data_IF_992922566626
#
_entry.id   IF_992922566626
#
_cell.length_a   1.000
_cell.length_b   1.000
_cell.length_c   1.000
_cell.angle_alpha   90.00
_cell.angle_beta   90.00
_cell.angle_gamma   90.00
#
_symmetry.space_group_name_H-M   'P 1'
#
loop_
_entity.id
_entity.type
_entity.pdbx_description
1 polymer ?
#
# COMPACT_ATOMS: atom_id res chain seq x y z
N UNK A 1 30.42 14.53 7.23
CA UNK A 1 29.98 13.74 7.80
C UNK A 1 28.41 13.76 7.95
N UNK A 2 27.56 12.70 7.49
CA UNK A 2 26.18 12.87 7.83
C UNK A 2 25.56 13.45 6.64
N UNK A 3 25.17 12.73 5.65
CA UNK A 3 23.65 13.30 5.17
C UNK A 3 23.05 11.92 5.54
N UNK A 4 22.01 12.48 6.50
CA UNK A 4 20.94 11.76 7.28
C UNK A 4 20.28 11.70 6.02
N UNK A 5 20.04 10.63 5.00
CA UNK A 5 18.81 10.40 4.35
C UNK A 5 17.07 10.22 5.23
N UNK A 6 16.52 11.61 5.05
CA UNK A 6 15.36 11.33 5.90
C UNK A 6 14.68 10.24 5.40
N UNK A 7 14.45 9.02 5.33
CA UNK A 7 13.57 8.06 5.40
C UNK A 7 12.28 8.59 5.54
N UNK A 8 11.69 8.72 5.18
CA UNK A 8 10.24 9.47 4.46
C UNK A 8 9.26 8.15 4.21
N UNK A 9 9.44 7.37 5.22
CA UNK A 9 8.22 6.08 5.13
C UNK A 9 6.80 7.02 4.98
N UNK A 10 6.63 6.32 3.35
CA UNK A 10 4.89 6.34 2.95
C UNK A 10 4.05 5.82 3.74
N UNK A 11 4.04 5.81 4.74
CA UNK A 11 2.99 5.04 5.80
C UNK A 11 2.32 6.56 6.46
N UNK A 12 1.27 6.53 6.89
CA UNK A 12 0.46 7.49 7.38
C UNK A 12 0.97 7.12 9.05
N UNK A 13 1.39 7.78 9.70
CA UNK A 13 2.35 7.56 11.50
C UNK A 13 1.02 7.34 12.12
N UNK A 14 -0.38 8.12 11.80
CA UNK A 14 -1.65 7.34 12.34
C UNK A 14 -1.99 6.20 12.29
N UNK A 15 -1.73 5.46 11.55
CA UNK A 15 -1.70 4.21 11.15
C UNK A 15 -0.97 3.16 11.99
N UNK A 16 -0.07 3.31 11.68
CA UNK A 16 1.28 2.38 12.15
C UNK A 16 0.94 2.37 13.80
N UNK A 17 0.47 4.00 14.19
CA UNK A 17 0.61 4.35 15.89
C UNK A 17 -0.44 3.54 16.59
N UNK A 18 -1.60 3.63 15.54
CA UNK A 18 -3.01 2.70 15.90
C UNK A 18 -3.10 1.09 16.01
N UNK A 19 -2.15 1.02 14.95
CA UNK A 19 -2.00 -0.94 14.78
C UNK A 19 -1.08 -1.23 15.92
N UNK A 20 0.07 -0.57 16.21
CA UNK A 20 1.11 -0.61 17.14
C UNK A 20 0.25 -0.65 18.63
N UNK A 21 -0.40 0.29 19.02
CA UNK A 21 -0.65 0.85 20.23
C UNK A 21 -2.02 -0.64 20.52
N UNK A 22 -2.82 -0.68 19.56
CA UNK A 22 -3.71 -1.88 19.36
C UNK A 22 -2.89 -3.24 19.60
N UNK A 23 -2.19 -3.56 18.92
CA UNK A 23 -1.39 -4.62 19.08
C UNK A 23 -0.43 -5.27 20.53
N UNK A 24 0.13 -3.73 21.29
CA UNK A 24 0.90 -3.47 22.39
C UNK A 24 -0.30 -3.96 23.47
N UNK A 25 -1.57 -3.60 23.72
CA UNK A 25 -2.86 -3.35 24.41
C UNK A 25 -2.97 -5.42 24.32
N UNK A 26 -3.22 -5.22 23.16
CA UNK A 26 -3.74 -7.21 23.16
C UNK A 26 -2.66 -7.95 23.72
N UNK A 27 -1.62 -7.78 23.25
CA UNK A 27 -0.44 -8.95 23.75
C UNK A 27 0.25 -8.53 25.25
N UNK A 28 -0.21 -7.68 25.90
CA UNK A 28 -0.08 -7.56 27.53
C UNK A 28 -1.49 -7.90 27.78
N UNK A 29 -2.69 -7.55 27.55
CA UNK A 29 -3.77 -8.12 28.27
C UNK A 29 -3.44 -9.69 27.99
N UNK A 30 -3.25 -10.30 27.11
CA UNK A 30 -2.74 -11.80 26.83
C UNK A 30 -2.09 -12.25 27.58
N UNK A 31 -0.70 -11.51 28.13
CA UNK A 31 0.39 -11.79 28.86
C UNK A 31 -0.30 -12.08 30.32
N UNK A 32 -1.15 -11.00 30.51
CA UNK A 32 -1.82 -10.74 31.93
C UNK A 32 -2.70 -11.92 32.46
N UNK A 33 -3.37 -12.25 31.25
CA UNK A 33 -4.48 -13.09 31.33
C UNK A 33 -3.54 -15.29 31.26
N UNK A 34 -2.47 -15.09 30.82
CA UNK A 34 -1.48 -16.03 30.71
C UNK A 34 -1.27 -16.47 31.66
N UNK A 35 -1.23 -15.08 32.59
CA UNK A 35 -0.10 -15.25 34.05
C UNK A 35 -1.47 -15.84 35.31
N UNK A 36 -2.48 -15.26 35.04
CA UNK A 36 -3.73 -15.30 35.86
C UNK A 36 -3.96 -16.58 35.52
N UNK A 37 -4.26 -17.07 34.35
CA UNK A 37 -4.98 -18.74 34.64
C UNK A 37 -3.81 -19.30 34.91
N UNK A 38 -2.57 -19.25 34.80
CA UNK A 38 -1.33 -20.05 35.59
C UNK A 38 -1.60 -19.94 37.28
N UNK A 39 -1.74 -19.11 37.56
CA UNK A 39 -1.93 -19.20 39.24
C UNK A 39 -3.05 -19.72 39.91
N UNK A 40 -3.82 -19.45 38.97
CA UNK A 40 -5.44 -20.07 39.46
C UNK A 40 -5.32 -21.92 39.36
N UNK A 41 -4.32 -21.98 37.99
CA UNK A 41 -4.39 -23.92 38.04
C UNK A 41 -3.08 -24.38 39.09
N UNK A 42 -1.90 -23.31 39.21
CA UNK A 42 -1.39 -24.05 40.59
C UNK A 42 -2.03 -23.74 41.33
N UNK A 43 -2.78 -22.84 42.12
CA UNK A 43 -3.57 -22.91 43.18
C UNK A 43 -3.82 -24.18 43.80
N UNK A 44 -5.09 -24.74 42.78
CA UNK A 44 -5.72 -25.35 42.62
C UNK A 44 -4.95 -26.88 43.04
N UNK A 45 -3.52 -27.07 42.30
CA UNK A 45 -3.10 -28.57 42.40
C UNK A 45 -1.75 -28.31 43.42
N UNK A 46 -2.12 -26.85 44.21
CA UNK A 46 -0.93 -26.99 45.70
C UNK A 46 -2.32 -27.41 46.65
N UNK A 47 -3.84 -27.16 46.47
CA UNK A 47 -4.69 -27.11 47.24
C UNK A 47 -4.65 -28.48 47.38
N UNK A 48 -4.71 -29.16 46.03
CA UNK A 48 -4.54 -30.81 46.12
C UNK A 48 -3.71 -31.58 46.52
N UNK A 49 -2.49 -31.41 46.54
CA UNK A 49 -1.41 -31.51 47.21
C UNK A 49 -1.50 -31.39 49.12
N UNK A 50 -1.70 -30.01 49.33
CA UNK A 50 -1.89 -29.88 51.14
C UNK A 50 -3.12 -30.77 51.72
N UNK A 51 -3.86 -31.39 51.15
CA UNK A 51 -4.52 -31.69 51.26
C UNK A 51 -4.70 -33.57 51.45
N UNK A 52 -3.92 -33.72 51.15
CA UNK A 52 -3.14 -35.10 50.63
C UNK A 52 -2.67 -36.06 51.61
N UNK A 53 -2.97 -37.04 52.74
CA UNK A 53 -2.58 -37.91 53.28
C UNK A 53 -1.06 -38.29 53.02
N UNK A 54 -0.45 -38.53 52.00
CA UNK A 54 0.47 -39.29 51.35
C UNK A 54 2.03 -37.79 51.34
N UNK A 55 2.26 -37.92 52.46
CA UNK A 55 3.70 -36.99 52.43
C UNK A 55 4.86 -37.74 51.38
N UNK A 56 4.74 -37.92 50.33
CA UNK A 56 6.17 -37.80 49.27
C UNK A 56 6.71 -36.27 48.82
N UNK A 57 8.05 -36.40 49.06
CA UNK A 57 9.09 -34.92 49.13
C UNK A 57 8.62 -34.79 47.05
N UNK A 58 7.87 -34.15 46.77
CA UNK A 58 8.10 -33.36 45.46
C UNK A 58 8.90 -32.17 45.34
N UNK A 59 9.81 -32.03 44.68
CA UNK A 59 10.03 -30.98 44.70
C UNK A 59 8.58 -29.75 44.33
N UNK A 60 8.73 -28.24 44.77
CA UNK A 60 7.98 -27.46 44.27
C UNK A 60 7.61 -27.00 43.10
N UNK A 61 8.74 -27.29 42.03
CA UNK A 61 8.75 -27.21 40.96
C UNK A 61 8.71 -28.53 39.77
N UNK A 62 9.09 -29.59 40.44
CA UNK A 62 7.94 -31.08 39.76
C UNK A 62 6.64 -30.73 40.40
N UNK A 63 5.94 -29.71 41.14
CA UNK A 63 4.73 -30.17 41.32
C UNK A 63 3.83 -28.74 40.40
N UNK A 64 4.97 -28.22 39.93
CA UNK A 64 3.89 -26.92 39.55
C UNK A 64 4.34 -26.82 37.83
N UNK A 65 5.65 -27.77 37.41
CA UNK A 65 6.01 -27.88 35.90
C UNK A 65 4.71 -28.54 35.52
N UNK A 66 4.10 -29.18 35.20
CA UNK A 66 2.93 -30.09 34.14
C UNK A 66 1.99 -28.77 34.50
N UNK A 67 1.24 -27.91 35.44
CA UNK A 67 0.22 -27.21 35.58
C UNK A 67 0.82 -25.68 34.50
N UNK A 68 2.13 -25.72 34.93
CA UNK A 68 2.85 -24.53 33.94
C UNK A 68 2.52 -24.74 32.62
N UNK A 69 3.12 -25.83 32.51
CA UNK A 69 3.12 -26.55 30.86
C UNK A 69 1.33 -25.99 30.09
N UNK A 70 0.77 -27.09 31.13
CA UNK A 70 -1.25 -26.93 30.33
C UNK A 70 -1.24 -25.29 30.15
N UNK A 71 -0.76 -24.91 31.07
CA UNK A 71 -1.43 -23.53 31.31
C UNK A 71 -0.81 -22.72 29.95
N UNK A 72 0.61 -22.75 29.80
CA UNK A 72 0.72 -22.27 28.16
C UNK A 72 0.76 -22.96 27.29
N UNK A 73 0.60 -24.37 26.76
CA UNK A 73 0.09 -24.48 25.66
C UNK A 73 -1.40 -24.28 25.82
N UNK A 74 -2.26 -24.44 26.49
CA UNK A 74 -3.96 -23.61 26.55
C UNK A 74 -3.55 -21.97 25.53
N UNK A 75 -3.12 -21.33 26.50
CA UNK A 75 -2.77 -20.00 26.22
C UNK A 75 -2.14 -19.95 24.79
N UNK A 76 -0.89 -20.94 24.45
CA UNK A 76 -0.53 -20.68 23.06
C UNK A 76 -1.44 -20.94 21.92
N UNK A 77 -2.34 -21.95 22.46
CA UNK A 77 -4.05 -22.45 21.39
C UNK A 77 -4.49 -21.32 20.99
N UNK A 78 -4.78 -20.50 21.88
CA UNK A 78 -5.91 -19.03 22.13
C UNK A 78 -5.06 -18.19 21.38
N UNK A 79 -3.99 -17.55 21.75
CA UNK A 79 -3.43 -16.86 21.19
C UNK A 79 -3.15 -16.92 19.34
N UNK A 80 -2.77 -17.87 19.58
CA UNK A 80 -2.83 -18.76 18.10
C UNK A 80 -3.49 -18.33 17.09
N UNK A 81 -4.86 -18.72 17.15
CA UNK A 81 -6.04 -18.61 16.92
C UNK A 81 -6.84 -17.39 16.41
N UNK A 82 -6.14 -16.14 17.83
CA UNK A 82 -6.41 -14.77 17.82
C UNK A 82 -5.28 -14.05 17.10
N UNK A 83 -4.24 -14.76 16.59
CA UNK A 83 -3.24 -14.22 16.17
C UNK A 83 -3.92 -14.08 14.53
N UNK A 84 -3.93 -15.56 14.25
CA UNK A 84 -4.47 -15.88 12.98
C UNK A 84 -5.68 -14.55 12.58
N UNK A 85 -7.28 -14.50 13.62
CA UNK A 85 -7.64 -13.64 13.23
C UNK A 85 -7.34 -12.60 13.28
N UNK A 86 -6.76 -11.98 13.64
CA UNK A 86 -5.79 -10.41 13.58
C UNK A 86 -5.32 -10.21 12.45
N UNK A 87 -4.65 -11.20 11.91
CA UNK A 87 -3.78 -11.17 10.61
C UNK A 87 -4.64 -11.29 9.44
N UNK A 88 -5.49 -12.57 9.41
CA UNK A 88 -6.53 -12.35 8.32
C UNK A 88 -7.46 -11.10 8.42
N UNK A 89 -8.06 -10.38 9.57
CA UNK A 89 -8.35 -8.97 9.68
C UNK A 89 -7.89 -7.95 8.75
N UNK A 90 -6.27 -7.83 9.34
CA UNK A 90 -5.52 -6.72 8.52
C UNK A 90 -5.57 -7.19 6.91
N UNK A 91 -4.91 -8.37 6.57
CA UNK A 91 -5.12 -9.07 4.99
C UNK A 91 -6.49 -7.88 4.46
N UNK A 92 -7.47 -8.15 4.73
CA UNK A 92 -8.38 -7.84 4.18
C UNK A 92 -8.84 -6.40 4.12
N UNK A 93 -8.77 -5.70 5.00
CA UNK A 93 -8.07 -4.18 5.05
C UNK A 93 -7.06 -3.29 3.98
N UNK A 94 -5.74 -4.30 3.55
CA UNK A 94 -4.97 -3.75 3.19
C UNK A 94 -4.86 -4.66 1.73
N UNK A 95 -5.25 -5.65 1.76
CA UNK A 95 -5.19 -6.16 0.33
C UNK A 95 -6.23 -5.26 -0.67
N UNK A 96 -7.16 -5.58 -0.37
CA UNK A 96 -8.64 -4.71 -1.20
C UNK A 96 -7.98 -3.86 -2.08
N UNK A 97 -7.59 -2.29 -0.71
CA UNK A 97 -6.60 -1.32 -1.49
C UNK A 97 -5.79 -1.58 -2.43
N UNK A 98 -5.10 -1.81 -1.89
CA UNK A 98 -3.67 -2.14 -3.05
C UNK A 98 -3.91 -3.15 -4.31
N UNK A 99 -4.76 -4.10 -3.88
CA UNK A 99 -5.61 -4.71 -5.26
C UNK A 99 -5.74 -3.87 -6.37
N UNK A 100 -6.88 -3.04 -5.99
CA UNK A 100 -7.76 -1.84 -6.84
C UNK A 100 -6.64 -1.04 -7.44
N UNK A 101 -5.56 -0.44 -6.62
CA UNK A 101 -4.39 0.49 -6.85
C UNK A 101 -3.48 -0.32 -8.07
N UNK A 102 -3.29 -1.40 -7.56
CA UNK A 102 -1.91 -2.18 -8.60
C UNK A 102 -2.89 -2.98 -10.43
N UNK A 103 -4.31 -2.39 -10.20
CA UNK A 103 -5.07 -2.91 -11.05
C UNK A 103 -5.03 -1.40 -12.47
N UNK A 104 -5.43 -0.67 -11.07
CA UNK A 104 -5.61 0.94 -12.33
C UNK A 104 -3.91 1.65 -12.47
N UNK A 105 -2.86 1.13 -11.80
CA UNK A 105 -1.86 1.22 -12.30
C UNK A 105 -1.69 0.23 -13.66
N UNK A 106 -1.90 -1.00 -13.64
CA UNK A 106 -2.16 -1.84 -14.80
C UNK A 106 -3.03 -1.47 -15.77
N UNK A 107 -4.13 -0.82 -15.87
CA UNK A 107 -4.51 -0.07 -16.75
C UNK A 107 -3.78 1.26 -17.32
N UNK A 108 -3.61 1.98 -16.27
CA UNK A 108 -2.57 2.77 -16.94
C UNK A 108 -1.35 2.56 -17.90
N UNK A 109 -0.85 1.59 -17.78
CA UNK A 109 0.17 0.98 -17.88
C UNK A 109 -0.58 0.51 -19.43
N UNK A 110 -1.35 0.13 -19.37
CA UNK A 110 -1.90 -0.16 -21.14
C UNK A 110 -2.45 0.73 -21.77
N UNK A 111 -2.31 2.12 -21.29
CA UNK A 111 -2.79 3.24 -21.93
C UNK A 111 -4.00 3.97 -21.80
N UNK A 112 -4.70 3.30 -20.81
CA UNK A 112 -6.45 4.46 -20.48
C UNK A 112 -5.79 4.96 -19.43
N UNK A 113 -5.61 6.50 -19.87
CA UNK A 113 -5.50 7.62 -18.73
C UNK A 113 -6.88 8.47 -18.80
N UNK A 114 -7.55 7.75 -19.07
CA UNK A 114 -9.24 8.61 -19.04
C UNK A 114 -9.47 8.28 -17.95
N UNK A 115 -9.55 7.14 -17.35
CA UNK A 115 -10.09 6.30 -16.05
C UNK A 115 -9.37 6.92 -14.95
N UNK A 116 -10.20 7.44 -13.75
CA UNK A 116 -9.55 8.33 -12.89
C UNK A 116 -9.32 6.86 -11.67
N UNK A 117 -7.91 6.91 -11.06
CA UNK A 117 -7.64 6.42 -9.68
C UNK A 117 -8.63 6.91 -8.74
N UNK A 118 -9.15 5.95 -8.09
CA UNK A 118 -9.67 6.21 -6.75
C UNK A 118 -10.37 4.68 -6.20
N UNK A 119 -10.11 4.84 -4.46
CA UNK A 119 -9.93 4.01 -3.80
C UNK A 119 -11.73 4.33 -3.02
N UNK A 120 -12.72 3.24 -2.98
CA UNK A 120 -13.69 3.51 -2.03
C UNK A 120 -13.58 3.06 -1.35
N UNK A 121 -13.01 3.37 0.06
CA UNK A 121 -12.91 2.90 1.35
C UNK A 121 -12.04 3.50 2.02
N UNK A 122 -10.86 2.59 3.06
CA UNK A 122 -10.42 3.45 4.25
C UNK A 122 -9.32 4.11 3.95
N UNK A 123 -9.69 5.32 4.88
CA UNK A 123 -8.27 6.63 4.48
C UNK A 123 -7.26 5.93 4.10
N UNK A 124 -6.31 5.15 4.36
CA UNK A 124 -4.76 4.80 4.78
C UNK A 124 -3.94 4.75 3.30
N UNK A 125 -5.07 4.69 2.13
CA UNK A 125 -3.95 4.85 0.76
C UNK A 125 -4.78 5.54 0.13
N UNK A 126 -6.00 6.71 0.35
CA UNK A 126 -6.28 7.78 -0.18
C UNK A 126 -5.11 8.95 -0.90
N UNK A 127 -4.53 9.11 0.17
CA UNK A 127 -3.29 10.52 -0.20
C UNK A 127 -2.71 9.44 -1.57
N UNK A 128 -2.33 8.11 -1.60
CA UNK A 128 -1.71 7.68 -2.80
C UNK A 128 -2.48 7.67 -3.99
N UNK A 129 -3.87 7.14 -3.68
CA UNK A 129 -4.62 6.87 -4.80
C UNK A 129 -4.79 8.69 -5.41
N UNK A 130 -4.57 9.53 -4.58
CA UNK A 130 -5.18 11.13 -5.05
C UNK A 130 -3.57 11.16 -5.87
N UNK A 131 -2.35 11.24 -5.44
CA UNK A 131 -1.03 11.36 -6.09
C UNK A 131 -1.23 10.45 -7.18
N UNK A 132 -1.15 9.15 -7.88
CA UNK A 132 -1.76 8.41 -8.70
C UNK A 132 -2.37 8.68 -9.76
N UNK A 133 -3.80 9.23 -9.52
CA UNK A 133 -4.69 10.38 -10.30
C UNK A 133 -4.10 11.55 -10.82
N UNK A 134 -3.19 12.56 -9.66
CA UNK A 134 -2.69 13.39 -10.37
C UNK A 134 -1.58 12.92 -11.35
N UNK A 135 -0.68 12.10 -11.11
CA UNK A 135 -0.04 11.78 -11.76
C UNK A 135 -0.49 10.87 -13.60
N UNK A 136 -1.44 10.37 -13.51
CA UNK A 136 -2.30 9.67 -14.26
C UNK A 136 -2.69 10.76 -15.14
N UNK A 137 -3.64 11.87 -15.16
CA UNK A 137 -4.03 13.30 -15.71
C UNK A 137 -2.86 14.43 -15.96
N UNK A 138 -1.64 14.28 -15.04
CA UNK A 138 -0.49 14.87 -15.94
C UNK A 138 -0.17 14.38 -17.42
N UNK A 139 -0.24 12.98 -17.15
CA UNK A 139 0.21 11.86 -18.38
C UNK A 139 -0.67 12.09 -19.17
N UNK A 140 -2.24 12.30 -18.53
CA UNK A 140 -2.86 12.43 -20.20
C UNK A 140 -2.71 14.08 -20.74
N UNK A 141 -2.71 14.98 -20.14
CA UNK A 141 -2.58 16.14 -20.71
C UNK A 141 -1.48 15.92 -21.32
N UNK A 142 -0.12 15.52 -21.13
CA UNK A 142 0.90 15.56 -22.08
C UNK A 142 0.23 15.35 -23.50
N UNK A 143 0.25 13.77 -23.41
CA UNK A 143 -0.33 13.33 -24.31
C UNK A 143 -1.46 13.73 -25.33
N UNK A 144 -2.55 14.78 -24.66
CA UNK A 144 -3.22 15.39 -25.44
C UNK A 144 -2.72 16.66 -26.38
N UNK A 145 -1.55 17.40 -25.67
CA UNK A 145 -0.88 18.43 -25.95
C UNK A 145 -0.03 18.00 -27.09
N UNK A 146 0.55 16.55 -27.14
CA UNK A 146 1.64 15.65 -28.01
C UNK A 146 0.29 15.80 -29.41
N UNK A 147 -0.80 15.53 -29.35
CA UNK A 147 -1.69 14.90 -30.37
C UNK A 147 -1.93 16.07 -30.76
N UNK A 148 -2.05 17.04 -30.09
CA UNK A 148 -2.85 18.28 -31.01
C UNK A 148 -1.57 19.09 -31.80
N UNK A 149 -0.30 18.97 -31.07
CA UNK A 149 0.76 19.47 -32.19
C UNK A 149 1.12 18.38 -32.99
N UNK A 150 0.53 17.54 -33.01
CA UNK A 150 0.82 16.32 -34.39
C UNK A 150 -0.52 16.51 -35.14
N UNK A 151 -1.65 16.61 -34.85
CA UNK A 151 -2.71 17.23 -35.90
C UNK A 151 -2.46 18.62 -36.39
N UNK A 152 -1.83 19.59 -35.79
CA UNK A 152 -1.21 20.35 -36.44
C UNK A 152 -0.61 20.25 -37.71
N UNK A 153 0.75 19.92 -37.29
CA UNK A 153 1.82 19.63 -37.97
C UNK A 153 1.34 18.38 -39.48
N UNK A 154 0.58 17.20 -38.98
CA UNK A 154 -0.40 16.86 -39.88
C UNK A 154 -0.97 17.56 -41.50
N UNK A 155 -2.18 18.65 -40.34
CA UNK A 155 -2.39 19.39 -41.13
C UNK A 155 -2.16 20.38 -42.30
N UNK A 156 -0.74 20.56 -41.52
CA UNK A 156 0.07 21.89 -42.23
C UNK A 156 1.23 20.99 -43.64
N UNK A 157 1.26 20.25 -43.32
CA UNK A 157 1.57 18.83 -44.49
C UNK A 157 0.78 18.64 -45.50
N UNK A 158 -0.82 18.81 -44.75
CA UNK A 158 -1.65 18.15 -45.86
C UNK A 158 -2.02 19.64 -46.92
N UNK A 159 -1.81 20.63 -46.31
CA UNK A 159 -2.20 22.09 -46.76
C UNK A 159 -0.96 22.06 -47.95
N UNK A 160 0.38 22.09 -47.66
CA UNK A 160 1.48 22.15 -48.65
C UNK A 160 1.29 21.35 -49.77
N UNK A 161 1.12 19.85 -49.34
CA UNK A 161 1.16 18.44 -50.53
C UNK A 161 0.26 18.74 -51.41
N UNK A 162 -1.48 19.51 -51.08
CA UNK A 162 -2.03 20.01 -51.87
C UNK A 162 -1.70 21.33 -52.46
N UNK A 163 -0.66 22.33 -51.92
CA UNK A 163 -0.41 23.29 -52.86
C UNK A 163 0.35 23.28 -54.03
N UNK A 164 1.39 21.59 -53.64
CA UNK A 164 2.21 21.11 -54.31
C UNK A 164 1.48 20.50 -55.52
N UNK A 165 0.98 19.75 -55.31
CA UNK A 165 -0.22 19.00 -56.54
C UNK A 165 -0.83 19.84 -57.34
N UNK A 166 -1.61 21.59 -57.14
CA UNK A 166 -1.95 22.15 -57.81
C UNK A 166 -1.08 22.98 -58.51
N UNK A 167 0.57 22.83 -58.46
CA UNK A 167 1.53 23.88 -58.66
C UNK A 167 1.81 25.28 -58.39
N UNK A 168 1.18 25.09 -57.26
CA UNK A 168 1.19 26.80 -56.57
C UNK A 168 1.51 26.91 -55.30
N UNK A 169 2.98 26.32 -54.82
CA UNK A 169 3.56 25.99 -53.49
C UNK A 169 3.77 27.41 -52.99
N UNK A 170 3.52 28.66 -52.24
CA UNK A 170 3.29 29.82 -51.53
C UNK A 170 4.74 29.32 -50.28
N UNK A 171 5.46 30.48 -50.34
CA UNK A 171 6.19 30.62 -49.10
C UNK A 171 5.61 30.59 -47.90
N UNK A 172 4.09 30.71 -47.85
CA UNK A 172 3.62 30.60 -46.60
C UNK A 172 2.79 29.39 -46.03
N UNK A 173 2.85 28.23 -46.86
CA UNK A 173 2.98 26.98 -46.87
C UNK A 173 4.13 26.32 -46.22
N UNK A 174 5.19 26.60 -46.86
CA UNK A 174 6.60 26.35 -46.12
C UNK A 174 7.01 27.01 -44.85
N UNK A 175 5.92 28.21 -44.52
CA UNK A 175 6.63 28.67 -42.94
C UNK A 175 5.62 27.91 -42.10
N UNK A 176 4.27 27.77 -42.13
CA UNK A 176 3.50 26.99 -41.74
C UNK A 176 4.11 25.72 -41.04
N UNK A 177 4.47 24.44 -41.83
CA UNK A 177 5.56 23.34 -42.06
C UNK A 177 6.47 23.76 -40.81
N UNK A 178 7.04 24.61 -41.46
CA UNK A 178 8.41 24.66 -39.69
C UNK A 178 7.97 25.28 -38.82
N UNK A 179 7.08 26.16 -38.57
CA UNK A 179 6.51 26.37 -37.55
C UNK A 179 6.16 25.76 -36.70
N UNK A 180 4.93 24.52 -37.07
CA UNK A 180 5.07 23.71 -36.72
C UNK A 180 5.33 22.39 -36.37
N UNK A 181 7.06 22.21 -37.40
CA UNK A 181 7.69 21.10 -36.15
C UNK A 181 8.68 21.96 -35.31
N UNK A 182 8.67 23.33 -35.23
CA UNK A 182 9.34 23.87 -34.22
C UNK A 182 8.77 23.95 -33.04
N UNK A 183 7.28 24.33 -32.99
CA UNK A 183 6.00 23.72 -32.22
C UNK A 183 6.34 22.02 -31.29
N UNK A 184 6.32 21.71 -32.02
CA UNK A 184 6.43 19.92 -32.03
C UNK A 184 7.72 19.54 -31.21
N UNK A 185 8.69 20.50 -31.92
CA UNK A 185 10.37 19.78 -31.31
C UNK A 185 10.34 20.67 -30.26
N UNK A 186 9.94 21.37 -29.73
CA UNK A 186 9.06 21.90 -28.20
C UNK A 186 8.77 21.35 -27.17
N UNK A 187 7.83 20.85 -27.82
CA UNK A 187 6.58 19.98 -26.96
C UNK A 187 7.60 18.97 -26.48
N UNK A 188 8.06 18.13 -27.54
CA UNK A 188 9.02 17.05 -27.23
C UNK A 188 10.15 16.82 -26.56
N UNK A 189 10.70 18.16 -26.45
CA UNK A 189 11.61 18.98 -25.11
C UNK A 189 11.34 18.99 -24.09
N UNK A 190 9.90 19.25 -23.73
CA UNK A 190 9.29 19.29 -22.31
C UNK A 190 8.90 18.10 -22.05
N UNK A 191 8.77 17.02 -23.18
CA UNK A 191 8.20 15.81 -22.68
C UNK A 191 9.15 15.01 -21.99
N UNK A 192 10.77 15.11 -21.87
CA UNK A 192 11.73 14.39 -22.09
C UNK A 192 12.69 15.07 -20.71
N UNK A 193 12.33 16.38 -19.95
CA UNK A 193 12.90 16.83 -19.28
C UNK A 193 11.78 17.36 -17.93
#
# INVERSE_FOLDING_TARGET
MGITGRKIYFIKKDFQFRFILRFVITTTVWGAATVSLFTVMAGKRLEEFLYSPHINIKTTAELLMPSAIHAHIISLLFFTALLIYAIRSLWKRLGGPLYSLKKDITRMTSGDLVSGVALRGDEEFQDLASDLDRMRSALRDRFARLKEREDELSAAVSTLDRAVLKGSPSADHLSAVREATAKMKQELKQFMY
#
